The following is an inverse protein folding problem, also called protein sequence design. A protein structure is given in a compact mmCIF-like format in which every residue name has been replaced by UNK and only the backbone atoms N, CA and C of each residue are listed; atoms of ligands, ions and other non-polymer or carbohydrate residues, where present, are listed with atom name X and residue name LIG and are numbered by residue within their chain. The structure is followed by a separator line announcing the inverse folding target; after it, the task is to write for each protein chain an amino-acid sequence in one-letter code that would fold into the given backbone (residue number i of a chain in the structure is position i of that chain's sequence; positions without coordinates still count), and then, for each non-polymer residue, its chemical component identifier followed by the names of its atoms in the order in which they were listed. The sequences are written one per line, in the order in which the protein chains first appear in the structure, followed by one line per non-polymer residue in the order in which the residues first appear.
data_IF_724237069544
#
_entry.id   IF_724237069544
#
_cell.length_a   1.000
_cell.length_b   1.000
_cell.length_c   1.000
_cell.angle_alpha   90.00
_cell.angle_beta   90.00
_cell.angle_gamma   90.00
#
_symmetry.space_group_name_H-M   'P 1'
#
loop_
_entity.id
_entity.type
_entity.pdbx_description
1 polymer ?
#
# COMPACT_ATOMS: atom_id res chain seq x y z
N UNK A 1 19.29 16.40 -10.98
CA UNK A 1 19.84 15.41 -11.24
C UNK A 1 19.45 14.07 -11.11
N UNK A 2 18.82 13.26 -11.75
CA UNK A 2 18.97 11.70 -11.10
C UNK A 2 20.10 10.55 -11.32
N UNK A 3 20.93 10.41 -10.41
CA UNK A 3 21.86 10.11 -10.10
C UNK A 3 22.01 8.47 -10.38
N UNK A 4 21.50 8.05 -11.53
CA UNK A 4 21.47 6.67 -12.53
C UNK A 4 20.80 6.63 -13.55
N UNK A 5 20.39 7.85 -14.23
CA UNK A 5 19.80 8.09 -15.35
C UNK A 5 20.81 8.39 -16.00
N UNK A 6 20.95 8.22 -17.21
CA UNK A 6 22.21 7.97 -18.40
C UNK A 6 21.62 10.01 -18.77
N UNK A 7 22.56 10.41 -19.58
CA UNK A 7 21.97 12.18 -19.56
C UNK A 7 21.37 12.53 -20.60
N UNK A 8 21.04 11.51 -21.72
CA UNK A 8 20.81 11.55 -23.10
C UNK A 8 20.10 10.19 -23.23
N UNK A 9 19.33 10.49 -23.76
CA UNK A 9 17.75 9.75 -24.65
C UNK A 9 18.05 10.23 -25.93
N UNK A 10 19.08 10.41 -26.32
CA UNK A 10 18.82 10.04 -28.42
C UNK A 10 17.80 11.48 -28.42
N UNK A 11 18.27 11.79 -30.10
CA UNK A 11 17.48 13.45 -30.84
C UNK A 11 16.06 13.14 -31.24
N UNK A 12 15.76 11.71 -30.75
CA UNK A 12 14.05 11.22 -31.35
C UNK A 12 13.14 11.39 -30.38
N UNK A 13 12.09 11.61 -30.56
CA UNK A 13 10.85 11.19 -29.77
C UNK A 13 10.70 9.94 -29.20
N UNK A 14 11.12 8.79 -29.80
CA UNK A 14 10.85 7.30 -29.75
C UNK A 14 11.83 6.67 -28.58
N UNK A 15 13.43 7.63 -28.56
CA UNK A 15 14.28 7.17 -28.09
C UNK A 15 13.98 8.23 -26.32
N UNK A 16 13.58 9.26 -26.37
CA UNK A 16 13.36 9.57 -25.22
C UNK A 16 11.90 8.63 -24.83
N UNK A 17 10.53 8.38 -25.58
CA UNK A 17 9.29 7.79 -25.07
C UNK A 17 10.04 6.09 -24.55
N UNK A 18 11.06 5.45 -25.40
CA UNK A 18 11.03 4.72 -24.64
C UNK A 18 12.38 4.83 -23.08
N UNK A 19 12.84 5.88 -23.33
CA UNK A 19 13.66 6.51 -21.79
C UNK A 19 12.85 6.24 -20.60
N UNK A 20 11.77 6.98 -21.09
CA UNK A 20 10.84 7.35 -19.76
C UNK A 20 10.07 5.90 -19.78
N UNK A 21 9.51 5.35 -20.43
CA UNK A 21 8.98 3.85 -20.13
C UNK A 21 9.89 2.88 -19.36
N UNK A 22 11.14 2.82 -19.94
CA UNK A 22 12.03 1.67 -19.49
C UNK A 22 12.64 2.45 -18.13
N UNK A 23 12.81 4.03 -17.64
CA UNK A 23 13.15 4.09 -16.02
C UNK A 23 11.84 3.78 -15.27
N UNK A 24 10.64 4.23 -15.72
CA UNK A 24 9.40 3.87 -15.08
C UNK A 24 8.72 2.77 -14.65
N UNK A 25 9.15 1.69 -15.68
CA UNK A 25 9.09 0.12 -14.99
C UNK A 25 10.48 -0.17 -14.16
N UNK A 26 11.67 0.31 -14.32
CA UNK A 26 12.50 0.02 -13.55
C UNK A 26 12.71 0.03 -11.93
N UNK A 27 12.23 1.48 -11.85
CA UNK A 27 12.09 1.81 -10.63
C UNK A 27 11.06 1.01 -9.72
N UNK A 28 9.77 0.94 -10.28
CA UNK A 28 8.61 -0.20 -9.83
C UNK A 28 9.77 -1.45 -9.73
N UNK A 29 10.07 -1.95 -10.66
CA UNK A 29 10.78 -3.62 -10.22
C UNK A 29 11.92 -3.53 -9.78
N UNK A 30 12.48 -2.38 -8.82
CA UNK A 30 13.53 -2.24 -8.24
C UNK A 30 12.94 -1.92 -6.97
N UNK A 31 12.19 -1.16 -6.22
CA UNK A 31 11.40 -0.98 -4.93
C UNK A 31 10.57 -2.01 -4.70
N UNK A 32 9.90 -2.90 -5.97
CA UNK A 32 9.17 -4.20 -6.04
C UNK A 32 9.81 -5.27 -5.69
N UNK A 33 10.97 -5.63 -5.97
CA UNK A 33 11.84 -6.39 -5.78
C UNK A 33 12.96 -6.58 -4.80
N UNK A 34 11.94 -5.48 -3.58
CA UNK A 34 13.10 -5.25 -2.50
C UNK A 34 12.54 -6.53 -1.57
N UNK A 35 13.93 -6.81 -1.09
CA UNK A 35 14.08 -7.54 0.03
C UNK A 35 13.59 -6.98 1.65
N UNK A 36 12.44 -6.05 1.72
CA UNK A 36 12.23 -5.41 2.63
C UNK A 36 11.09 -6.21 3.16
N UNK A 37 10.40 -6.21 2.11
CA UNK A 37 8.74 -7.54 2.46
C UNK A 37 9.51 -8.59 2.67
N UNK A 38 10.01 -9.03 2.13
CA UNK A 38 10.32 -10.98 2.59
C UNK A 38 11.06 -10.78 4.19
N UNK A 39 12.09 -9.70 4.37
CA UNK A 39 12.62 -9.96 5.68
C UNK A 39 11.73 -9.92 6.61
N UNK A 40 10.89 -8.40 6.77
CA UNK A 40 9.50 -8.31 7.46
C UNK A 40 8.72 -9.36 7.80
N UNK A 41 8.22 -9.80 7.08
CA UNK A 41 7.29 -10.69 6.56
C UNK A 41 7.26 -12.21 6.05
N UNK A 42 8.61 -12.56 6.09
CA UNK A 42 8.68 -13.89 5.62
C UNK A 42 8.73 -14.14 3.93
N UNK A 43 8.48 -14.96 3.47
CA UNK A 43 8.64 -15.81 1.97
C UNK A 43 6.85 -15.60 1.85
N UNK A 44 6.20 -15.86 2.84
CA UNK A 44 4.35 -15.85 2.79
C UNK A 44 4.04 -14.34 2.51
N UNK A 45 4.75 -13.34 2.28
CA UNK A 45 4.46 -11.86 2.08
C UNK A 45 4.34 -11.52 0.56
N UNK A 46 5.55 -12.88 -0.58
CA UNK A 46 4.87 -11.97 -1.72
C UNK A 46 3.98 -12.34 -2.81
N UNK A 47 2.73 -12.87 -1.86
CA UNK A 47 1.28 -12.65 -2.50
C UNK A 47 1.06 -11.39 -3.23
N UNK A 48 0.89 -11.60 -4.81
CA UNK A 48 0.30 -10.82 -5.67
C UNK A 48 -1.08 -9.99 -5.47
N UNK A 49 -1.80 -9.44 -5.23
CA UNK A 49 -2.98 -9.06 -5.90
C UNK A 49 -3.08 -8.98 -7.11
N UNK A 50 -4.31 -8.49 -7.42
CA UNK A 50 -5.21 -8.40 -8.62
C UNK A 50 -4.72 -6.98 -9.49
N UNK A 51 -3.82 -5.93 -9.39
CA UNK A 51 -3.51 -5.18 -9.90
C UNK A 51 -1.82 -5.64 -10.10
N UNK A 52 -1.24 -6.44 -9.29
CA UNK A 52 0.32 -6.75 -9.56
C UNK A 52 1.37 -5.98 -8.35
N UNK A 53 0.44 -5.67 -7.37
CA UNK A 53 1.00 -4.99 -6.00
C UNK A 53 1.21 -5.98 -4.68
N UNK A 54 2.25 -6.19 -4.39
CA UNK A 54 2.30 -7.36 -3.15
C UNK A 54 1.19 -6.80 -1.77
N UNK A 55 0.79 -7.89 -1.81
CA UNK A 55 -0.36 -7.78 -0.25
C UNK A 55 0.39 -8.37 1.02
N UNK A 56 0.98 -7.81 1.77
CA UNK A 56 1.16 -8.42 3.09
C UNK A 56 0.21 -8.22 4.12
N UNK A 57 0.43 -9.17 4.73
CA UNK A 57 -0.60 -8.62 6.22
C UNK A 57 0.06 -7.91 7.04
N UNK A 58 -0.69 -6.34 6.66
CA UNK A 58 -0.16 -5.48 7.40
C UNK A 58 -1.18 -4.94 8.45
N UNK A 59 -0.59 -5.09 9.98
CA UNK A 59 -1.63 -4.42 10.59
C UNK A 59 -2.62 -3.00 10.84
N UNK A 60 -1.46 -2.49 10.54
CA UNK A 60 -1.57 -0.95 10.50
C UNK A 60 -1.40 -0.24 8.65
N UNK A 61 -2.24 0.72 8.36
CA UNK A 61 -1.84 1.37 7.55
C UNK A 61 -1.03 2.61 7.21
N UNK A 62 -0.40 2.65 8.65
CA UNK A 62 1.19 3.35 8.53
C UNK A 62 2.47 2.60 8.34
N UNK A 63 2.56 1.47 8.74
CA UNK A 63 3.02 0.27 8.37
C UNK A 63 3.73 -0.01 7.03
N UNK A 64 2.34 0.32 6.11
CA UNK A 64 2.18 0.12 4.61
C UNK A 64 3.75 1.43 3.62
N UNK A 65 2.76 2.44 4.32
CA UNK A 65 3.56 3.83 3.70
C UNK A 65 5.05 3.66 4.40
N UNK A 66 5.31 3.43 5.50
CA UNK A 66 7.00 3.24 6.40
C UNK A 66 7.83 1.95 5.37
N UNK A 67 6.93 0.77 4.95
CA UNK A 67 7.63 0.09 3.98
C UNK A 67 7.87 0.60 2.79
N UNK A 68 6.95 1.15 2.14
CA UNK A 68 7.44 2.09 0.69
C UNK A 68 8.50 2.73 0.79
N UNK A 69 8.32 3.97 1.97
CA UNK A 69 9.41 4.90 2.29
C UNK A 69 10.66 3.80 2.65
N UNK A 70 10.49 3.13 3.22
CA UNK A 70 11.91 2.31 3.18
C UNK A 70 12.71 1.93 2.01
N UNK A 71 11.71 0.82 0.98
CA UNK A 71 12.16 0.53 -0.27
C UNK A 71 12.20 1.48 -1.03
N UNK A 72 11.74 2.75 -1.27
CA UNK A 72 12.17 3.53 -2.19
C UNK A 72 13.83 4.01 -1.45
N UNK A 73 14.07 4.47 -0.27
CA UNK A 73 15.72 4.62 0.11
C UNK A 73 16.32 3.64 -0.10
N UNK A 74 15.79 2.56 0.38
CA UNK A 74 17.35 1.40 -0.44
C UNK A 74 17.41 1.46 -1.85
N UNK A 75 16.26 1.54 -2.45
CA UNK A 75 16.49 1.83 -3.55
C UNK A 75 17.30 3.41 -4.34
N UNK A 76 17.57 3.99 -3.77
CA UNK A 76 18.41 5.31 -3.74
C UNK A 76 17.75 6.44 -4.69
N UNK A 77 16.27 6.17 -4.58
CA UNK A 77 15.18 7.23 -4.97
C UNK A 77 14.25 7.74 -3.69
N UNK A 78 15.34 8.16 -2.41
CA UNK A 78 15.04 9.34 -1.73
C UNK A 78 14.68 10.85 -2.36
N UNK A 79 13.32 11.67 -2.92
CA UNK A 79 12.70 12.83 -2.89
C UNK A 79 12.99 12.64 -4.73
N UNK A 80 13.25 11.28 -5.15
CA UNK A 80 13.16 11.05 -6.86
C UNK A 80 11.50 10.61 -6.88
N UNK A 81 10.99 10.13 -6.06
CA UNK A 81 9.49 8.98 -6.28
C UNK A 81 8.56 9.68 -4.93
N UNK A 82 7.67 9.98 -5.66
CA UNK A 82 6.16 10.57 -4.62
C UNK A 82 5.58 9.14 -4.09
N UNK A 83 4.82 9.00 -3.26
CA UNK A 83 3.39 8.17 -3.04
C UNK A 83 2.22 8.88 -3.38
N UNK A 84 1.80 8.32 -4.00
CA UNK A 84 -0.11 8.34 -3.96
C UNK A 84 -0.61 7.36 -3.52
N UNK A 85 -1.73 7.34 -3.42
CA UNK A 85 -2.91 6.68 -1.99
C UNK A 85 -4.32 6.40 -3.25
N UNK A 86 -4.91 5.89 -3.49
CA UNK A 86 -6.02 5.77 -3.74
C UNK A 86 -6.67 5.19 -2.66
N UNK A 87 -7.04 5.70 -1.58
CA UNK A 87 -7.76 4.96 -0.50
C UNK A 87 -9.44 4.36 -0.56
N UNK A 88 -9.90 4.67 -1.86
CA UNK A 88 -11.10 3.95 -1.92
C UNK A 88 -12.30 4.23 -1.13
N UNK A 89 -12.28 5.11 -0.23
CA UNK A 89 -13.09 5.91 1.32
C UNK A 89 -14.64 5.39 0.90
N UNK A 90 -15.32 5.32 -0.71
CA UNK A 90 -16.04 4.90 -0.71
C UNK A 90 -16.65 3.39 0.10
N UNK A 91 -15.84 2.34 0.22
CA UNK A 91 -15.59 1.26 0.60
C UNK A 91 -15.72 1.36 2.38
N UNK A 92 -15.29 2.07 2.74
CA UNK A 92 -15.27 2.36 4.24
C UNK A 92 -16.77 3.21 4.74
N UNK A 93 -17.15 3.85 4.00
CA UNK A 93 -18.47 4.73 4.15
C UNK A 93 -19.69 3.90 4.91
N UNK A 94 -19.73 3.91 6.00
CA UNK A 94 -21.35 3.60 6.50
C UNK A 94 -22.21 4.34 6.40
N UNK A 95 -23.36 4.00 5.70
CA UNK A 95 -24.17 4.66 5.60
C UNK A 95 -25.09 5.18 6.80
N UNK A 96 -25.03 4.20 8.07
CA UNK A 96 -25.99 4.32 9.08
C UNK A 96 -25.44 5.10 9.94
N UNK A 97 -24.31 5.07 9.96
CA UNK A 97 -23.54 6.46 11.28
C UNK A 97 -23.66 7.10 10.42
N UNK A 98 -23.14 7.50 9.28
CA UNK A 98 -22.77 8.74 8.48
C UNK A 98 -21.46 9.06 8.37
N UNK A 99 -20.44 7.49 8.72
CA UNK A 99 -18.99 8.35 8.88
C UNK A 99 -18.10 7.09 8.34
N UNK A 100 -16.80 6.93 7.83
CA UNK A 100 -16.42 6.52 7.64
C UNK A 100 -15.47 4.80 8.87
N UNK A 101 -15.93 4.16 8.55
CA UNK A 101 -15.24 2.96 9.65
C UNK A 101 -14.04 2.45 8.80
N UNK A 102 -13.00 3.18 9.70
CA UNK A 102 -11.43 2.73 9.30
C UNK A 102 -10.87 1.84 10.32
N UNK A 103 -11.97 1.19 11.23
CA UNK A 103 -11.63 -0.02 12.52
C UNK A 103 -11.99 -1.08 11.93
N UNK A 104 -11.51 -1.51 10.86
CA UNK A 104 -11.40 -2.88 10.38
C UNK A 104 -10.76 -4.20 11.21
N UNK A 105 -10.20 -3.79 12.40
CA UNK A 105 -9.63 -4.45 13.17
C UNK A 105 -9.54 -4.74 15.13
N UNK A 106 -11.08 -3.94 15.24
CA UNK A 106 -11.39 -3.78 16.87
C UNK A 106 -12.38 -5.89 16.83
N UNK A 107 -11.32 -5.91 17.66
CA UNK A 107 -11.28 -7.59 17.81
C UNK A 107 -12.56 -7.89 19.03
N UNK A 108 -12.46 -6.44 20.02
CA UNK A 108 -13.92 -6.68 20.62
C UNK A 108 -13.95 -5.02 20.45
N UNK A 109 -15.19 -4.49 20.15
CA UNK A 109 -15.67 -3.04 20.26
C UNK A 109 -16.47 -2.61 21.41
N UNK A 110 -16.58 -3.81 22.50
CA UNK A 110 -17.14 -4.00 23.79
C UNK A 110 -16.25 -3.82 25.11
N UNK A 111 -16.23 -3.53 25.97
CA UNK A 111 -15.83 -3.97 27.29
C UNK A 111 -16.29 -5.75 27.39
N UNK A 112 -14.95 -6.22 28.48
CA UNK A 112 -15.10 -8.08 28.80
C UNK A 112 -16.38 -8.04 29.45
N UNK A 113 -17.33 -7.14 30.29
CA UNK A 113 -18.64 -7.27 31.11
C UNK A 113 -19.84 -6.50 30.23
N UNK A 114 -19.57 -5.91 29.01
CA UNK A 114 -20.48 -5.14 28.13
C UNK A 114 -21.44 -6.15 27.65
N UNK A 115 -22.16 -7.16 27.79
CA UNK A 115 -23.12 -7.96 27.34
C UNK A 115 -24.20 -7.42 26.99
N UNK A 116 -24.68 -6.57 27.43
CA UNK A 116 -25.99 -5.49 26.72
C UNK A 116 -25.43 -5.04 25.22
N UNK A 117 -24.61 -4.64 25.37
CA UNK A 117 -24.32 -3.63 23.73
C UNK A 117 -23.69 -4.97 22.88
N UNK A 118 -23.19 -5.82 23.45
CA UNK A 118 -23.02 -6.76 21.78
C UNK A 118 -24.10 -7.91 22.10
N UNK A 119 -25.08 -8.14 22.70
CA UNK A 119 -26.30 -9.00 21.89
C UNK A 119 -27.31 -8.04 21.51
N UNK A 120 -27.22 -6.59 21.50
CA UNK A 120 -27.68 -5.29 20.25
C UNK A 120 -26.98 -6.04 18.96
N UNK A 121 -25.50 -5.86 19.35
CA UNK A 121 -24.90 -6.09 18.13
C UNK A 121 -25.13 -7.47 17.25
N UNK A 122 -25.12 -8.34 17.72
CA UNK A 122 -25.85 -9.86 16.92
C UNK A 122 -26.91 -9.75 16.47
N UNK A 123 -27.97 -9.14 17.49
CA UNK A 123 -29.28 -8.91 16.72
C UNK A 123 -29.32 -8.10 15.84
N UNK A 124 -28.45 -6.56 15.30
CA UNK A 124 -28.45 -6.58 14.27
C UNK A 124 -27.85 -6.67 12.97
N UNK A 125 -26.57 -7.60 13.10
CA UNK A 125 -25.60 -8.27 12.15
C UNK A 125 -26.37 -9.51 11.42
N UNK A 126 -27.30 -10.31 12.36
CA UNK A 126 -27.78 -11.39 12.28
C UNK A 126 -28.88 -11.68 11.19
N UNK A 127 -29.12 -10.78 10.36
CA UNK A 127 -30.12 -10.36 9.20
C UNK A 127 -29.24 -10.61 7.41
#
# INVERSE_FOLDING_TARGET
MLAEVPPFYGDSAVNIFEAVVRANIRFSTRIFKSAVIKKKYRQYATNVGDEGGFAPNIQDNKEGLELLKTAIANASYTRKVVIGMDVAALKFYDNKGKTYDLNFKEEDPFDQDDWENYSKLIAEIGQ
#
